data_IF_025589442963
#
_entry.id   IF_025589442963
#
_cell.length_a   1.000
_cell.length_b   1.000
_cell.length_c   1.000
_cell.angle_alpha   90.00
_cell.angle_beta   90.00
_cell.angle_gamma   90.00
#
_symmetry.space_group_name_H-M   'P 1'
#
loop_
_entity.id
_entity.type
_entity.pdbx_description
1 polymer ?
#
# COMPACT_ATOMS: atom_id res chain seq x y z
N UNK A 1 30.00 -3.41 4.29
CA UNK A 1 29.26 -2.03 3.25
C UNK A 1 28.10 -2.43 2.65
N UNK A 2 28.58 -3.61 1.71
CA UNK A 2 27.47 -4.43 1.02
C UNK A 2 26.27 -4.48 1.89
N UNK A 3 26.06 -5.16 2.48
CA UNK A 3 25.15 -5.82 3.70
C UNK A 3 23.98 -4.12 4.74
N UNK A 4 24.79 -3.32 4.49
CA UNK A 4 24.60 -2.20 5.44
C UNK A 4 23.29 -1.38 4.32
N UNK A 5 24.29 -1.04 2.70
CA UNK A 5 23.24 -0.74 1.59
C UNK A 5 21.88 -1.84 1.54
N UNK A 6 21.97 -2.89 1.69
CA UNK A 6 21.06 -4.11 1.51
C UNK A 6 19.47 -3.63 2.29
N UNK A 7 20.45 -3.58 4.06
CA UNK A 7 19.11 -3.21 4.92
C UNK A 7 18.57 -2.22 4.49
N UNK A 8 18.99 -0.83 4.33
CA UNK A 8 18.35 0.00 4.64
C UNK A 8 17.35 0.26 2.86
N UNK A 9 17.74 -0.42 2.07
CA UNK A 9 17.04 -0.64 0.80
C UNK A 9 15.58 -1.32 1.22
N UNK A 10 16.21 -2.33 1.91
CA UNK A 10 14.93 -3.09 2.42
C UNK A 10 13.76 -2.38 3.54
N UNK A 11 14.07 -1.72 3.91
CA UNK A 11 13.59 -0.79 4.56
C UNK A 11 12.58 0.36 4.16
N UNK A 12 13.20 1.06 3.15
CA UNK A 12 12.66 1.94 2.36
C UNK A 12 11.91 1.10 1.57
N UNK A 13 11.89 0.01 0.63
CA UNK A 13 10.57 -0.71 -0.06
C UNK A 13 9.94 -1.22 1.09
N UNK A 14 9.79 -1.31 1.88
CA UNK A 14 8.63 -1.99 2.89
C UNK A 14 7.74 -0.93 3.45
N UNK A 15 8.24 0.24 3.20
CA UNK A 15 7.64 1.79 3.51
C UNK A 15 6.56 1.85 2.05
N UNK A 16 7.12 1.73 0.89
CA UNK A 16 6.31 1.93 -0.17
C UNK A 16 5.02 0.88 0.29
N UNK A 17 5.80 -0.07 0.44
CA UNK A 17 4.36 -1.43 0.54
C UNK A 17 3.51 -1.09 1.12
N UNK A 18 4.26 -0.54 2.74
CA UNK A 18 3.03 -0.48 3.93
C UNK A 18 2.28 1.03 3.65
N UNK A 19 2.42 2.21 3.12
CA UNK A 19 1.91 2.88 2.70
C UNK A 19 0.69 3.16 1.43
N UNK A 20 1.29 1.75 0.79
CA UNK A 20 -0.06 1.77 -0.02
C UNK A 20 -1.29 0.69 0.93
N UNK A 21 -0.88 -0.09 1.52
CA UNK A 21 -1.67 -0.53 2.68
C UNK A 21 -2.23 -0.08 3.75
N UNK A 22 -1.23 1.05 4.19
CA UNK A 22 -1.68 1.28 5.35
C UNK A 22 -2.05 3.13 5.42
N UNK A 23 -1.88 3.68 4.65
CA UNK A 23 -2.15 5.37 4.14
C UNK A 23 -3.40 5.62 3.22
N UNK A 24 -3.73 6.47 3.45
CA UNK A 24 -5.17 6.84 2.40
C UNK A 24 -5.05 8.65 2.42
N UNK A 25 -6.09 8.91 1.44
CA UNK A 25 -6.18 10.58 1.20
C UNK A 25 -7.28 10.97 2.21
N UNK A 26 -6.84 11.69 3.36
CA UNK A 26 -8.36 12.91 3.90
C UNK A 26 -8.21 13.94 3.70
N UNK A 27 -9.22 14.61 4.58
CA UNK A 27 -9.21 16.48 4.14
C UNK A 27 -8.05 17.04 3.72
N UNK A 28 -7.18 16.49 5.17
CA UNK A 28 -6.25 17.53 5.50
C UNK A 28 -4.68 16.48 4.85
N UNK A 29 -4.43 15.26 4.38
CA UNK A 29 -3.31 15.17 4.10
C UNK A 29 -3.72 13.95 3.06
N UNK A 30 -3.22 14.15 1.83
CA UNK A 30 -3.32 12.85 0.72
C UNK A 30 -2.37 12.12 0.82
N UNK A 31 -1.64 11.48 2.43
CA UNK A 31 -0.89 10.59 1.71
C UNK A 31 -0.89 10.48 3.70
N UNK A 32 -1.89 9.88 4.47
CA UNK A 32 -2.25 10.16 5.93
C UNK A 32 -2.25 9.10 6.20
N UNK A 33 -1.50 8.14 6.85
CA UNK A 33 -1.57 7.13 7.64
C UNK A 33 -2.17 6.75 8.64
N UNK A 34 -2.46 6.20 8.55
CA UNK A 34 -3.82 4.94 9.74
C UNK A 34 -3.38 3.94 10.16
N UNK A 35 -2.08 3.95 10.31
CA UNK A 35 -1.79 2.69 11.39
C UNK A 35 -0.77 3.60 12.16
N UNK A 36 -0.33 3.23 13.64
CA UNK A 36 1.11 3.06 13.54
C UNK A 36 2.21 2.52 13.56
N UNK A 37 3.46 3.19 13.32
CA UNK A 37 4.43 2.37 13.06
C UNK A 37 5.26 2.40 14.03
N UNK A 38 6.24 1.68 14.47
CA UNK A 38 7.63 1.54 15.19
C UNK A 38 8.24 0.70 15.05
N UNK A 39 9.29 0.73 14.76
CA UNK A 39 11.18 0.43 14.05
C UNK A 39 11.98 0.62 15.00
N UNK A 40 12.21 -0.90 15.57
CA UNK A 40 13.29 -1.24 16.21
C UNK A 40 14.55 -1.31 15.32
N UNK A 41 15.89 -1.08 15.21
CA UNK A 41 16.97 -1.24 14.45
C UNK A 41 18.09 -1.88 15.63
N UNK A 42 18.49 -2.92 14.61
CA UNK A 42 19.64 -3.47 15.49
C UNK A 42 21.03 -3.09 14.74
N UNK A 43 21.81 -2.48 15.70
CA UNK A 43 23.08 -1.78 15.44
C UNK A 43 24.53 -3.12 16.29
N UNK A 44 25.29 -3.70 15.19
CA UNK A 44 26.28 -3.82 15.76
C UNK A 44 27.18 -3.23 16.54
N UNK A 45 28.51 -3.59 17.55
CA UNK A 45 29.47 -2.75 18.22
C UNK A 45 30.28 -1.48 17.18
N UNK A 46 29.98 -1.88 16.13
CA UNK A 46 30.40 -0.70 14.79
C UNK A 46 29.29 0.35 14.69
N UNK A 47 28.25 0.39 15.35
CA UNK A 47 27.15 0.93 14.54
C UNK A 47 26.84 0.62 13.04
N UNK A 48 27.03 -0.17 13.11
CA UNK A 48 26.53 -1.10 11.49
C UNK A 48 25.01 -1.90 11.72
N UNK A 49 24.40 -1.03 10.71
CA UNK A 49 23.20 -1.99 10.90
C UNK A 49 22.90 -3.42 10.16
N UNK A 50 22.32 -4.30 11.51
CA UNK A 50 22.54 -5.81 11.59
C UNK A 50 21.03 -6.53 11.09
N UNK A 51 20.18 -5.38 11.53
CA UNK A 51 18.60 -6.01 10.77
C UNK A 51 17.73 -5.03 11.82
N UNK A 52 16.29 -5.48 12.09
CA UNK A 52 15.76 -4.41 12.31
C UNK A 52 14.31 -5.28 12.62
N UNK A 53 12.96 -4.93 13.76
CA UNK A 53 11.81 -5.11 13.47
C UNK A 53 10.96 -4.09 13.49
N UNK A 54 9.96 -4.26 12.38
CA UNK A 54 8.47 -3.15 12.06
C UNK A 54 7.37 -4.07 13.31
N UNK A 55 6.73 -3.44 13.96
CA UNK A 55 5.57 -3.41 14.11
C UNK A 55 4.63 -2.50 14.07
N UNK A 56 3.50 -2.76 13.55
CA UNK A 56 2.51 -2.01 13.53
C UNK A 56 1.05 -2.18 14.80
N UNK A 57 0.92 -0.81 14.63
CA UNK A 57 -0.39 -0.23 15.37
C UNK A 57 -1.04 0.22 15.48
N UNK A 58 -2.46 -0.55 15.62
CA UNK A 58 -3.82 0.31 15.63
C UNK A 58 -4.25 0.90 14.13
N UNK A 59 -4.03 -0.54 13.33
CA UNK A 59 -4.51 0.07 11.76
C UNK A 59 -6.21 0.24 11.93
N UNK A 60 -6.53 1.53 11.21
CA UNK A 60 -7.94 2.15 11.06
C UNK A 60 -8.51 1.13 10.11
N UNK A 61 -9.07 0.01 10.55
CA UNK A 61 -10.27 -1.00 9.88
C UNK A 61 -11.37 -0.59 9.26
N UNK A 62 -12.17 0.15 10.23
CA UNK A 62 -13.08 1.04 9.63
C UNK A 62 -13.09 1.72 8.26
N UNK A 63 -11.89 2.17 8.21
CA UNK A 63 -12.05 2.68 6.53
C UNK A 63 -11.97 1.94 5.35
N UNK A 64 -12.01 0.55 6.07
CA UNK A 64 -12.05 -0.14 4.37
C UNK A 64 -13.84 -0.29 4.26
N UNK A 65 -14.53 0.12 5.07
CA UNK A 65 -16.19 -0.18 5.27
C UNK A 65 -16.72 1.57 5.00
N UNK A 66 -15.88 2.14 5.30
CA UNK A 66 -16.51 3.37 5.74
C UNK A 66 -15.47 4.92 5.29
N UNK A 67 -15.85 5.36 4.43
CA UNK A 67 -15.15 6.88 4.40
C UNK A 67 -16.02 8.19 4.21
N UNK A 68 -15.49 9.00 4.94
CA UNK A 68 -15.94 10.63 5.10
C UNK A 68 -16.06 11.54 3.72
N UNK A 69 -16.86 12.02 3.26
CA UNK A 69 -17.31 12.59 2.03
C UNK A 69 -15.68 13.49 1.55
N UNK A 70 -15.09 13.71 0.69
CA UNK A 70 -13.56 14.41 0.20
C UNK A 70 -12.62 13.14 0.54
N UNK A 71 -12.52 11.85 1.28
CA UNK A 71 -11.61 11.21 1.47
C UNK A 71 -11.52 9.80 0.65
N UNK A 72 -10.65 9.40 1.13
CA UNK A 72 -10.32 7.98 0.01
C UNK A 72 -10.16 6.79 0.76
N UNK A 73 -10.44 5.70 0.28
CA UNK A 73 -9.82 4.43 1.20
C UNK A 73 -8.83 4.12 0.98
N UNK A 74 -7.85 3.11 1.63
CA UNK A 74 -6.49 2.80 1.18
C UNK A 74 -5.80 2.92 -0.37
N UNK A 75 -4.98 3.80 -0.24
CA UNK A 75 -3.88 3.62 -1.89
C UNK A 75 -4.05 2.81 -2.82
N UNK A 76 -3.63 1.17 -2.13
CA UNK A 76 -3.66 -0.19 -2.45
C UNK A 76 -5.02 -0.31 -3.47
N UNK A 77 -6.23 -0.06 -3.20
CA UNK A 77 -7.33 -0.57 -4.35
C UNK A 77 -7.29 0.46 -5.40
N UNK A 78 -7.10 2.04 -4.71
CA UNK A 78 -6.77 2.51 -6.35
C UNK A 78 -6.03 2.10 -7.01
N UNK A 79 -4.80 1.86 -6.32
CA UNK A 79 -3.63 1.63 -7.39
C UNK A 79 -3.96 0.63 -7.81
N UNK A 80 -4.77 -0.99 -7.51
CA UNK A 80 -5.06 -1.92 -8.39
C UNK A 80 -5.69 -1.41 -9.05
N UNK A 81 -6.78 -0.89 -9.31
CA UNK A 81 -7.71 -0.47 -10.05
C UNK A 81 -7.38 0.41 -11.10
N UNK A 82 -6.14 0.96 -11.17
CA UNK A 82 -5.64 2.23 -12.14
C UNK A 82 -4.26 1.68 -12.51
N UNK A 83 -3.76 0.98 -11.80
CA UNK A 83 -2.05 0.43 -12.27
C UNK A 83 -2.32 -0.95 -13.30
N UNK A 84 -3.28 -1.94 -12.96
CA UNK A 84 -2.89 -3.64 -13.23
C UNK A 84 -3.26 -3.06 -14.94
N UNK A 85 -3.04 -3.63 -15.78
CA UNK A 85 -3.37 -3.84 -16.84
C UNK A 85 -4.60 -4.68 -17.23
N UNK A 86 -4.10 -6.13 -16.74
CA UNK A 86 -5.33 -6.86 -16.88
C UNK A 86 -6.54 -7.10 -16.04
N UNK A 87 -7.10 -5.70 -15.27
CA UNK A 87 -8.08 -6.56 -14.48
C UNK A 87 -9.23 -7.26 -14.38
N UNK A 88 -9.30 -7.58 -15.79
CA UNK A 88 -10.17 -8.51 -16.02
C UNK A 88 -10.11 -10.67 -15.77
N UNK A 89 -8.40 -10.40 -15.64
CA UNK A 89 -8.29 -11.55 -14.11
C UNK A 89 -8.74 -11.69 -12.94
N UNK A 90 -8.69 -10.63 -12.66
CA UNK A 90 -9.60 -10.16 -10.89
C UNK A 90 -11.24 -9.65 -11.48
N UNK A 91 -11.42 -9.62 -12.23
CA UNK A 91 -13.11 -9.70 -12.62
C UNK A 91 -13.53 -8.23 -11.88
N UNK A 92 -12.45 -7.69 -12.13
CA UNK A 92 -12.39 -5.79 -12.27
C UNK A 92 -12.55 -5.41 -13.78
N UNK A 93 -13.13 -3.81 -13.54
CA UNK A 93 -13.28 -2.94 -14.63
C UNK A 93 -12.40 -1.65 -13.95
N UNK A 94 -12.16 -0.40 -14.99
CA UNK A 94 -11.52 0.38 -14.46
C UNK A 94 -12.22 1.54 -13.67
N UNK A 95 -13.88 1.67 -13.31
CA UNK A 95 -14.33 2.65 -12.99
C UNK A 95 -14.29 1.98 -11.51
N UNK A 96 -13.52 3.28 -10.73
CA UNK A 96 -13.88 3.06 -9.13
C UNK A 96 -15.12 3.06 -8.73
N UNK A 97 -15.84 4.13 -9.49
CA UNK A 97 -17.39 4.13 -9.13
C UNK A 97 -17.82 3.01 -8.72
N UNK A 98 -17.98 2.46 -9.77
CA UNK A 98 -19.00 1.04 -9.43
C UNK A 98 -18.48 0.26 -8.25
N UNK A 99 -17.65 0.52 -7.37
CA UNK A 99 -17.22 -0.22 -6.07
C UNK A 99 -17.43 0.40 -4.98
N UNK A 100 -19.02 -0.03 -3.96
CA UNK A 100 -19.30 0.67 -3.06
C UNK A 100 -17.96 1.01 -1.93
N UNK A 101 -16.72 -0.21 -1.56
CA UNK A 101 -16.06 0.89 -0.42
C UNK A 101 -15.18 1.40 -0.95
N UNK A 102 -14.75 2.06 -2.22
CA UNK A 102 -13.77 3.08 -2.30
C UNK A 102 -14.85 4.38 -3.33
N UNK A 103 -15.90 3.79 -3.16
CA UNK A 103 -16.55 5.27 -3.87
C UNK A 103 -17.20 6.02 -2.70
N UNK A 104 -17.53 5.72 -1.39
CA UNK A 104 -18.44 6.55 -0.40
C UNK A 104 -17.91 7.99 -0.52
N UNK A 105 -16.22 7.82 -0.62
CA UNK A 105 -15.62 9.67 -0.37
C UNK A 105 -16.15 10.26 -1.25
N UNK A 106 -17.17 9.91 -2.47
CA UNK A 106 -17.03 10.89 -3.80
C UNK A 106 -15.55 11.15 -4.73
N UNK A 107 -14.76 10.78 -4.26
CA UNK A 107 -13.28 11.20 -4.33
C UNK A 107 -12.33 9.95 -4.61
N UNK A 108 -12.30 9.69 -5.77
CA UNK A 108 -11.71 8.28 -6.82
C UNK A 108 -10.58 8.66 -7.52
N UNK A 109 -10.91 9.89 -8.01
CA UNK A 109 -9.38 10.39 -8.36
C UNK A 109 -8.55 11.55 -7.70
N UNK A 110 -7.21 11.67 -7.95
CA UNK A 110 -6.91 13.15 -7.00
C UNK A 110 -5.74 13.14 -8.01
N UNK A 111 -5.64 14.84 -8.71
CA UNK A 111 -4.99 14.94 -9.46
C UNK A 111 -3.11 15.39 -9.18
N UNK A 112 -2.72 15.30 -7.67
CA UNK A 112 -1.52 14.95 -7.48
C UNK A 112 -1.20 13.57 -7.08
N UNK A 113 -1.92 12.61 -7.10
CA UNK A 113 -1.84 11.27 -7.18
C UNK A 113 -1.50 10.87 -8.04
N UNK A 114 -0.38 9.61 -8.75
CA UNK A 114 -0.60 8.90 -9.57
C UNK A 114 -0.31 7.50 -8.99
N UNK A 115 -1.85 6.83 -8.75
CA UNK A 115 -2.19 5.52 -8.68
C UNK A 115 -1.49 4.57 -9.52
N UNK A 116 -1.47 4.89 -10.77
CA UNK A 116 -0.52 3.78 -12.07
C UNK A 116 0.59 3.90 -11.59
N UNK A 117 1.13 4.57 -11.43
CA UNK A 117 2.62 4.85 -11.16
C UNK A 117 3.31 4.11 -9.90
N UNK A 118 2.76 4.52 -8.88
CA UNK A 118 2.41 3.96 -7.18
C UNK A 118 2.32 2.27 -7.55
N UNK A 119 1.23 2.32 -7.88
CA UNK A 119 1.25 0.48 -8.13
C UNK A 119 2.44 -0.37 -8.48
N UNK A 120 3.17 0.69 -9.85
CA UNK A 120 4.59 -0.49 -10.30
C UNK A 120 5.36 -0.31 -9.47
N UNK A 121 5.92 0.84 -8.44
CA UNK A 121 6.37 0.90 -7.76
C UNK A 121 6.16 -0.02 -6.27
N UNK A 122 4.67 -0.56 -6.14
CA UNK A 122 4.49 -1.62 -4.77
C UNK A 122 5.11 -2.49 -5.34
N UNK A 123 4.55 -3.33 -6.46
CA UNK A 123 5.32 -4.29 -7.47
C UNK A 123 6.86 -4.72 -7.47
N UNK A 124 7.37 -3.48 -7.63
CA UNK A 124 8.88 -3.81 -7.93
C UNK A 124 9.86 -3.86 -5.98
N UNK A 125 8.76 -3.14 -5.62
CA UNK A 125 9.25 -3.11 -3.82
C UNK A 125 8.94 -4.64 -3.23
N UNK A 126 7.65 -5.03 -3.51
CA UNK A 126 7.63 -6.57 -2.79
C UNK A 126 8.60 -7.46 -3.32
N UNK A 127 9.26 -7.86 -4.88
CA UNK A 127 9.77 -8.21 -5.49
C UNK A 127 11.45 -7.96 -4.52
N UNK A 128 11.89 -6.90 -4.31
CA UNK A 128 12.98 -6.13 -3.82
C UNK A 128 12.75 -6.68 -1.97
N UNK A 129 12.30 -6.49 -1.66
CA UNK A 129 11.43 -7.25 0.04
C UNK A 129 11.69 -8.51 -0.35
N UNK A 130 11.62 -9.36 -1.25
CA UNK A 130 11.58 -10.99 -1.79
C UNK A 130 10.23 -12.01 -1.30
N UNK A 131 9.19 -10.82 -1.93
CA UNK A 131 7.84 -11.14 -1.87
C UNK A 131 7.81 -11.99 -3.63
N UNK A 132 7.47 -13.84 -3.23
CA UNK A 132 7.01 -15.04 -4.98
C UNK A 132 6.20 -13.73 -5.60
N UNK A 133 6.43 -14.20 -6.86
CA UNK A 133 5.65 -13.67 -7.58
C UNK A 133 3.93 -14.14 -7.46
N UNK A 134 3.99 -15.82 -6.79
CA UNK A 134 2.32 -16.23 -6.30
C UNK A 134 2.10 -15.32 -5.17
N UNK A 135 2.77 -15.55 -4.27
CA UNK A 135 2.68 -14.67 -2.91
C UNK A 135 2.01 -12.74 -3.32
N UNK A 136 2.68 -12.42 -4.08
CA UNK A 136 2.19 -10.86 -5.02
C UNK A 136 0.90 -10.90 -5.43
N UNK A 137 0.58 -11.62 -6.21
CA UNK A 137 -0.85 -12.54 -6.80
C UNK A 137 -2.07 -12.57 -6.05
N UNK A 138 -1.78 -13.73 -4.99
CA UNK A 138 -2.21 -14.11 -3.75
C UNK A 138 -3.16 -12.42 -2.86
N UNK A 139 -2.07 -11.23 -3.00
CA UNK A 139 -2.57 -10.14 -1.98
C UNK A 139 -3.11 -9.49 -2.99
N UNK A 140 -2.91 -9.55 -4.22
CA UNK A 140 -3.22 -8.51 -5.30
C UNK A 140 -5.17 -8.91 -5.42
N UNK A 141 -5.30 -9.95 -5.56
CA UNK A 141 -6.63 -10.98 -5.36
C UNK A 141 -7.41 -10.75 -4.27
N UNK A 142 -6.42 -11.04 -2.76
CA UNK A 142 -7.48 -10.28 -1.75
C UNK A 142 -7.96 -9.24 -1.97
N UNK A 143 -7.18 -8.01 -2.38
CA UNK A 143 -7.83 -6.70 -2.74
C UNK A 143 -8.94 -6.76 -3.45
N UNK A 144 -8.51 -7.41 -4.59
CA UNK A 144 -9.63 -7.49 -5.59
C UNK A 144 -11.13 -7.89 -5.04
N UNK A 145 -10.55 -9.28 -4.03
CA UNK A 145 -11.94 -9.91 -3.39
C UNK A 145 -12.72 -9.02 -2.34
N UNK A 146 -11.89 -7.90 -1.86
CA UNK A 146 -12.89 -6.67 -1.05
C UNK A 146 -13.37 -6.33 -1.72
N UNK A 147 -12.99 -5.52 -3.04
CA UNK A 147 -14.06 -4.56 -3.82
C UNK A 147 -15.24 -5.33 -4.17
N UNK A 148 -15.33 -6.64 -4.57
CA UNK A 148 -16.43 -7.35 -4.67
C UNK A 148 -17.35 -7.82 -3.62
N UNK A 149 -17.24 -7.46 -2.26
CA UNK A 149 -18.05 -7.57 -1.60
C UNK A 149 -19.20 -6.26 -1.37
#
# INVERSE_FOLDING_TARGET
FIFVFRISNILIQTNVILEAFGNSRTNRNDNSSRFGKYMDLHFDYKFDPIGGKIQHYLLEKSRVVKQQLGERNFHSFYQLLYGENNLQEYGLNHKAEDYYYINQGNCCKVPKIDDKNDYQQVKQAFKIVGFTQDEISIIWKIVAAILHL
#
